data_IF_851487407846
#
_entry.id   IF_851487407846
#
_cell.length_a   1.000
_cell.length_b   1.000
_cell.length_c   1.000
_cell.angle_alpha   90.00
_cell.angle_beta   90.00
_cell.angle_gamma   90.00
#
_symmetry.space_group_name_H-M   'P 1'
#
loop_
_entity.id
_entity.type
_entity.pdbx_description
1 polymer ?
#
# COMPACT_ATOMS: atom_id res chain seq x y z
N UNK A 1 -7.76 -8.86 -25.50
CA UNK A 1 -8.93 -9.95 -24.99
C UNK A 1 -8.68 -9.81 -23.83
N UNK A 2 -9.94 -9.01 -22.94
CA UNK A 2 -10.53 -8.48 -22.14
C UNK A 2 -10.56 -9.57 -20.64
N UNK A 3 -9.49 -9.64 -20.34
CA UNK A 3 -9.09 -11.11 -19.29
C UNK A 3 -9.84 -10.37 -17.70
N UNK A 4 -9.08 -9.08 -17.42
CA UNK A 4 -9.70 -9.03 -15.82
C UNK A 4 -10.85 -8.54 -15.77
N UNK A 5 -11.69 -7.69 -16.73
CA UNK A 5 -13.13 -7.49 -17.33
C UNK A 5 -14.22 -8.42 -16.73
N UNK A 6 -13.62 -9.54 -17.07
CA UNK A 6 -14.34 -10.67 -16.78
C UNK A 6 -14.39 -11.61 -15.25
N UNK A 7 -13.62 -10.31 -14.72
CA UNK A 7 -13.94 -10.80 -13.38
C UNK A 7 -13.30 -11.97 -12.50
N UNK A 8 -13.70 -12.25 -11.20
CA UNK A 8 -13.40 -13.71 -11.03
C UNK A 8 -13.76 -14.50 -11.52
N UNK A 9 -13.19 -16.11 -12.05
CA UNK A 9 -13.78 -17.46 -12.23
C UNK A 9 -13.31 -18.61 -11.59
N UNK A 10 -12.10 -18.64 -10.74
CA UNK A 10 -11.67 -19.35 -9.77
C UNK A 10 -12.53 -19.51 -8.83
N UNK A 11 -12.53 -20.72 -8.63
CA UNK A 11 -13.02 -21.35 -7.20
C UNK A 11 -11.68 -21.40 -5.99
N UNK A 12 -12.44 -20.53 -5.02
CA UNK A 12 -10.92 -20.03 -4.22
C UNK A 12 -11.56 -20.19 -2.62
N UNK A 13 -10.45 -20.57 -1.69
CA UNK A 13 -11.45 -20.05 0.05
C UNK A 13 -10.31 -19.24 0.45
N UNK A 14 -11.02 -18.36 1.51
CA UNK A 14 -10.67 -18.02 2.29
C UNK A 14 -10.33 -18.79 4.00
N UNK A 15 -9.23 -19.04 4.25
CA UNK A 15 -8.86 -20.10 5.37
C UNK A 15 -8.17 -19.36 6.28
N UNK A 16 -8.20 -19.66 7.42
CA UNK A 16 -7.84 -19.39 8.44
C UNK A 16 -5.74 -20.25 8.55
N UNK A 17 -4.81 -19.49 8.73
CA UNK A 17 -3.22 -19.71 8.27
C UNK A 17 -3.06 -20.42 9.67
N UNK A 18 -2.21 -20.64 10.10
CA UNK A 18 -1.27 -20.79 11.73
C UNK A 18 -0.66 -19.95 12.15
N UNK A 19 -0.26 -19.12 11.14
CA UNK A 19 0.68 -17.68 12.14
C UNK A 19 0.31 -16.35 11.25
N UNK A 20 -0.05 -16.23 10.01
CA UNK A 20 -0.39 -15.08 9.21
C UNK A 20 -2.19 -14.37 9.31
N UNK A 21 -2.85 -15.09 10.34
CA UNK A 21 -4.60 -14.80 10.04
C UNK A 21 -4.83 -15.71 8.85
N UNK A 22 -5.79 -14.63 7.95
CA UNK A 22 -6.84 -15.28 7.21
C UNK A 22 -5.50 -15.40 5.70
N UNK A 23 -5.60 -16.36 5.15
CA UNK A 23 -5.15 -16.43 3.62
C UNK A 23 -6.47 -16.76 2.38
N UNK A 24 -5.87 -16.68 1.33
CA UNK A 24 -6.68 -17.26 0.57
C UNK A 24 -5.36 -18.59 -0.62
N UNK A 25 -6.22 -20.13 -0.93
CA UNK A 25 -6.07 -21.31 -1.63
C UNK A 25 -7.29 -21.37 -2.38
N UNK A 26 -6.05 -21.77 -3.14
CA UNK A 26 -6.93 -22.64 -4.74
C UNK A 26 -7.74 -23.84 -3.90
N UNK A 27 -8.76 -23.98 -4.90
CA UNK A 27 -9.47 -24.93 -4.57
C UNK A 27 -10.24 -25.73 -6.06
N UNK A 28 -9.13 -25.19 -7.28
CA UNK A 28 -8.59 -25.95 -8.60
C UNK A 28 -6.85 -25.74 -8.87
N UNK A 29 -6.78 -27.14 -9.52
CA UNK A 29 -5.50 -26.27 -10.32
C UNK A 29 -5.72 -24.92 -11.06
N UNK A 30 -4.58 -23.91 -10.85
CA UNK A 30 -4.67 -22.68 -11.21
C UNK A 30 -3.18 -22.66 -12.60
N UNK A 31 -3.33 -22.76 -13.74
CA UNK A 31 -2.10 -22.80 -14.99
C UNK A 31 -1.21 -21.08 -14.78
N UNK A 32 -0.09 -21.13 -15.14
CA UNK A 32 0.92 -20.12 -15.26
C UNK A 32 -0.03 -18.98 -15.91
N UNK A 33 -0.03 -17.95 -15.71
CA UNK A 33 -0.46 -16.99 -16.33
C UNK A 33 -1.81 -16.60 -16.15
N UNK A 34 -2.56 -17.38 -15.69
CA UNK A 34 -4.29 -17.34 -15.48
C UNK A 34 -4.43 -16.03 -14.15
N UNK A 35 -5.33 -15.36 -14.89
CA UNK A 35 -5.90 -14.26 -13.69
C UNK A 35 -6.75 -14.50 -12.83
N UNK A 36 -6.26 -14.26 -11.82
CA UNK A 36 -6.80 -14.61 -10.20
C UNK A 36 -7.72 -14.06 -9.62
N UNK A 37 -7.31 -12.35 -9.52
CA UNK A 37 -8.22 -11.89 -8.67
C UNK A 37 -7.50 -10.33 -9.01
N UNK A 38 -8.18 -9.12 -8.76
CA UNK A 38 -7.90 -8.00 -8.71
C UNK A 38 -7.40 -7.77 -7.06
N UNK A 39 -6.35 -6.70 -6.78
CA UNK A 39 -6.11 -5.98 -5.14
C UNK A 39 -7.10 -4.76 -5.68
N UNK A 40 -8.61 -4.68 -5.27
CA UNK A 40 -9.40 -3.97 -5.00
C UNK A 40 -10.03 -3.26 -3.84
N UNK A 41 -9.77 -2.00 -3.26
CA UNK A 41 -10.55 -1.47 -2.61
C UNK A 41 -10.85 0.47 -2.82
N UNK A 42 -10.58 1.33 -1.62
CA UNK A 42 -10.46 2.27 -2.00
C UNK A 42 -9.27 2.96 -2.38
N UNK A 43 -9.62 3.59 -3.53
CA UNK A 43 -8.57 4.39 -4.03
C UNK A 43 -8.37 5.75 -3.09
N UNK A 44 -7.02 6.00 -2.57
CA UNK A 44 -6.71 6.73 -1.48
C UNK A 44 -5.62 8.13 -2.05
N UNK A 45 -5.82 9.21 -2.33
CA UNK A 45 -4.70 10.68 -1.85
C UNK A 45 -3.61 10.17 -1.22
N UNK A 46 -2.45 10.74 -1.50
CA UNK A 46 -1.43 10.52 -0.26
C UNK A 46 -1.73 10.55 1.08
N UNK A 47 -1.79 11.82 1.70
CA UNK A 47 -2.20 12.30 2.83
C UNK A 47 -3.01 11.83 3.25
N UNK A 48 -4.64 11.16 2.68
CA UNK A 48 -5.34 10.21 3.46
C UNK A 48 -4.73 8.47 3.77
N UNK A 49 -4.12 7.89 2.83
CA UNK A 49 -3.41 6.80 2.95
C UNK A 49 -2.07 6.97 4.41
N UNK A 50 -1.01 7.87 4.18
CA UNK A 50 -0.36 8.06 5.41
C UNK A 50 -1.43 8.35 6.52
N UNK A 51 -2.10 9.07 6.45
CA UNK A 51 -3.03 9.01 7.92
C UNK A 51 -3.46 8.02 8.23
N UNK A 52 -3.71 7.16 7.83
CA UNK A 52 -4.60 5.75 7.70
C UNK A 52 -3.27 4.71 8.59
N UNK A 53 -2.24 4.95 7.55
CA UNK A 53 -0.86 4.27 7.99
C UNK A 53 -0.44 4.66 9.13
N UNK A 54 -0.42 5.77 9.83
CA UNK A 54 0.06 6.08 10.82
C UNK A 54 -0.57 5.51 11.84
N UNK A 55 -2.42 5.35 11.86
CA UNK A 55 -3.09 4.85 12.65
C UNK A 55 -3.72 3.44 12.98
N UNK A 56 -2.51 2.88 12.08
CA UNK A 56 -2.18 1.42 12.36
C UNK A 56 -1.33 1.34 13.37
N UNK A 57 -2.22 -0.15 14.47
CA UNK A 57 -1.46 -0.49 15.54
C UNK A 57 -0.41 -1.58 15.35
N UNK A 58 0.44 -1.82 16.48
CA UNK A 58 0.81 -3.20 16.29
C UNK A 58 0.25 -4.41 15.43
N UNK A 59 -0.91 -4.50 15.95
CA UNK A 59 -2.16 -5.80 15.90
C UNK A 59 -2.72 -5.55 14.75
N UNK A 60 -2.66 -4.32 13.62
CA UNK A 60 -3.86 -4.50 12.56
C UNK A 60 -3.14 -5.22 11.65
N UNK A 61 -3.88 -5.64 10.54
CA UNK A 61 -3.70 -5.76 9.04
C UNK A 61 -3.05 -4.29 8.32
N UNK A 62 -1.72 -4.47 8.04
CA UNK A 62 -1.30 -3.67 7.08
C UNK A 62 -2.14 -3.94 5.58
N UNK A 63 -3.10 -3.05 4.98
CA UNK A 63 -3.78 -3.21 3.61
C UNK A 63 -3.81 -2.11 2.82
N UNK A 64 -3.12 -1.46 2.96
CA UNK A 64 -2.70 0.19 2.15
C UNK A 64 -1.30 -0.52 1.24
N UNK A 65 -1.79 -0.78 -0.31
CA UNK A 65 -0.97 -0.71 -1.30
C UNK A 65 -0.14 0.72 -1.76
N UNK A 66 1.00 1.09 -1.83
CA UNK A 66 1.01 2.05 -2.83
C UNK A 66 1.63 1.69 -3.80
N UNK A 67 1.44 1.54 -5.06
CA UNK A 67 1.88 1.87 -6.35
C UNK A 67 2.82 2.82 -7.16
N UNK A 68 4.27 2.44 -7.29
CA UNK A 68 5.09 3.61 -8.25
C UNK A 68 5.14 3.20 -9.37
N UNK A 69 4.58 4.18 -10.40
CA UNK A 69 5.36 4.05 -11.44
C UNK A 69 5.81 5.31 -12.46
N UNK A 70 6.83 4.94 -12.92
CA UNK A 70 7.38 5.76 -13.62
C UNK A 70 7.34 5.96 -15.59
N UNK A 71 6.49 7.06 -15.27
CA UNK A 71 5.71 7.60 -16.37
C UNK A 71 7.05 7.98 -17.38
N UNK A 72 6.25 8.28 -18.87
CA UNK A 72 7.32 9.00 -19.50
C UNK A 72 7.55 10.66 -19.16
N UNK A 73 8.71 11.36 -19.18
CA UNK A 73 9.09 12.28 -19.03
C UNK A 73 9.53 12.37 -17.45
N UNK A 74 9.83 11.57 -16.80
CA UNK A 74 10.77 11.28 -15.13
C UNK A 74 9.40 11.54 -14.35
N UNK A 75 8.25 11.63 -14.50
CA UNK A 75 7.27 11.47 -13.52
C UNK A 75 6.72 10.55 -12.99
N UNK A 76 6.53 10.28 -11.56
CA UNK A 76 6.08 8.95 -11.13
C UNK A 76 4.69 9.66 -10.43
N UNK A 77 3.70 8.32 -11.29
CA UNK A 77 2.71 8.47 -10.32
C UNK A 77 2.59 7.40 -9.69
N UNK A 78 1.43 8.04 -8.26
CA UNK A 78 1.82 7.19 -7.33
C UNK A 78 0.22 6.80 -7.20
N UNK A 79 -0.48 5.61 -6.78
CA UNK A 79 -1.83 5.18 -6.01
C UNK A 79 -1.61 4.30 -5.13
N UNK A 80 -2.60 4.62 -4.56
CA UNK A 80 -2.68 4.27 -3.07
C UNK A 80 -4.53 3.56 -3.26
N UNK A 81 -4.00 2.17 -2.55
CA UNK A 81 -5.11 1.17 -2.82
C UNK A 81 -4.83 0.47 -1.44
N UNK A 82 -6.52 0.78 -0.79
CA UNK A 82 -6.86 0.68 0.74
C UNK A 82 -8.28 -0.54 0.92
N UNK A 83 -8.03 -1.69 0.87
CA UNK A 83 -9.03 -2.36 0.90
C UNK A 83 -9.79 -2.60 2.37
N UNK A 84 -8.98 -2.42 3.32
CA UNK A 84 -9.29 -1.79 4.99
C UNK A 84 -11.31 -2.32 5.21
N UNK A 85 -11.67 -0.99 4.71
CA UNK A 85 -12.72 -0.90 4.76
C UNK A 85 -14.12 -1.94 3.77
N UNK A 86 -13.59 -1.21 2.62
CA UNK A 86 -14.40 -1.57 1.12
C UNK A 86 -13.19 -2.31 0.14
N UNK A 87 -13.45 -3.71 0.40
CA UNK A 87 -12.59 -5.03 -0.94
C UNK A 87 -13.31 -5.77 -1.02
N UNK A 88 -12.15 -6.83 -2.26
CA UNK A 88 -12.79 -7.92 -2.35
C UNK A 88 -11.29 -9.00 -1.83
N UNK A 89 -11.60 -10.30 -2.24
CA UNK A 89 -10.68 -11.54 -1.87
C UNK A 89 -8.99 -10.92 -1.84
N UNK A 90 -8.64 -9.99 -2.53
CA UNK A 90 -7.24 -9.78 -2.66
C UNK A 90 -6.59 -9.40 -1.01
N UNK A 91 -7.10 -8.71 -0.86
CA UNK A 91 -7.03 -8.28 0.72
C UNK A 91 -6.55 -9.54 1.56
N UNK A 92 -7.27 -10.77 1.59
CA UNK A 92 -6.58 -11.93 2.22
C UNK A 92 -5.53 -12.67 1.46
N UNK A 93 -5.06 -11.83 0.64
CA UNK A 93 -3.47 -12.94 0.12
C UNK A 93 -2.47 -12.05 0.82
N UNK A 94 -1.57 -13.44 1.17
CA UNK A 94 -0.42 -13.12 2.31
C UNK A 94 0.61 -12.86 1.51
N UNK A 95 1.62 -12.11 1.98
CA UNK A 95 2.74 -12.02 1.54
C UNK A 95 3.57 -13.50 1.88
N UNK A 96 4.65 -13.71 0.61
CA UNK A 96 5.54 -14.37 0.30
C UNK A 96 6.46 -13.94 -0.24
N UNK A 97 7.88 -14.56 0.30
CA UNK A 97 9.57 -14.26 -0.81
C UNK A 97 9.63 -14.98 -1.68
N UNK A 98 8.74 -15.72 -1.67
CA UNK A 98 8.77 -17.46 -3.30
C UNK A 98 7.46 -17.12 -3.72
N UNK A 99 6.79 -15.97 -4.08
CA UNK A 99 5.16 -15.97 -4.31
C UNK A 99 4.77 -16.72 -5.51
N UNK A 100 4.08 -17.37 -5.31
CA UNK A 100 3.03 -17.67 -6.97
C UNK A 100 1.72 -17.04 -7.56
N UNK A 101 2.34 -16.09 -7.04
CA UNK A 101 1.06 -14.14 -8.18
C UNK A 101 2.24 -13.66 -8.31
N UNK A 102 2.18 -13.05 -9.05
CA UNK A 102 2.69 -11.61 -9.80
C UNK A 102 1.68 -10.60 -10.18
N UNK A 103 1.71 -9.44 -9.41
CA UNK A 103 0.95 -8.30 -10.03
C UNK A 103 1.34 -7.28 -10.50
N UNK A 104 -0.10 -7.05 -11.32
CA UNK A 104 0.30 -6.29 -13.04
C UNK A 104 -0.77 -5.06 -12.88
N UNK A 105 -0.31 -4.08 -12.52
CA UNK A 105 -0.83 -2.85 -13.31
C UNK A 105 -1.72 -2.59 -14.63
N UNK A 106 -3.20 -2.75 -14.39
CA UNK A 106 -3.77 -2.83 -15.75
C UNK A 106 -4.61 -1.49 -16.06
N UNK A 107 -4.68 -0.69 -16.87
CA UNK A 107 -5.29 0.22 -17.47
C UNK A 107 -6.35 -0.18 -18.44
N UNK A 108 -7.45 0.11 -18.26
CA UNK A 108 -8.44 -0.26 -19.33
C UNK A 108 -9.39 1.28 -19.76
N UNK A 109 -10.23 1.67 -18.78
CA UNK A 109 -10.60 2.99 -18.91
C UNK A 109 -10.65 4.29 -17.85
N UNK A 110 -9.31 3.89 -17.67
CA UNK A 110 -9.08 5.07 -16.29
C UNK A 110 -7.83 5.26 -16.06
N UNK A 111 -7.04 6.26 -15.75
CA UNK A 111 -6.24 6.47 -15.03
C UNK A 111 -5.50 5.92 -14.26
N UNK A 112 -6.15 5.45 -13.31
CA UNK A 112 -6.28 5.06 -11.91
C UNK A 112 -6.53 3.32 -12.54
N UNK A 113 -4.97 2.51 -12.34
CA UNK A 113 -4.52 1.43 -12.63
C UNK A 113 -5.45 0.02 -11.65
N UNK A 114 -5.80 -0.75 -12.62
CA UNK A 114 -6.70 -2.07 -11.55
C UNK A 114 -5.74 -2.76 -10.97
N UNK A 115 -4.99 -3.21 -9.98
CA UNK A 115 -4.30 -3.85 -9.41
C UNK A 115 -4.62 -5.23 -10.33
N UNK A 116 -4.30 -5.76 -10.83
CA UNK A 116 -4.34 -7.47 -10.96
C UNK A 116 -3.60 -8.31 -11.02
N UNK A 117 -4.32 -9.78 -10.29
CA UNK A 117 -2.45 -10.62 -9.58
C UNK A 117 -2.99 -11.63 -10.72
N UNK A 118 -1.94 -12.03 -11.49
CA UNK A 118 -1.58 -13.47 -12.28
C UNK A 118 -1.28 -14.54 -11.67
N UNK A 119 -1.55 -16.20 -11.84
CA UNK A 119 0.02 -16.95 -11.89
C UNK A 119 1.10 -16.91 -12.32
N UNK A 120 1.52 -16.70 -11.12
CA UNK A 120 3.51 -16.76 -11.70
C UNK A 120 4.17 -18.20 -12.36
N UNK A 121 3.46 -18.97 -11.63
CA UNK A 121 4.06 -20.73 -11.91
C UNK A 121 2.28 -21.31 -11.87
N UNK A 122 2.44 -22.69 -12.42
CA UNK A 122 1.18 -23.51 -12.44
C UNK A 122 0.86 -23.65 -10.74
N UNK A 123 -0.16 -23.71 -9.98
CA UNK A 123 -0.56 -23.71 -8.74
C UNK A 123 -1.50 -24.72 -8.51
N UNK A 124 -1.01 -25.75 -7.24
CA UNK A 124 -1.70 -26.72 -6.62
C UNK A 124 -2.82 -26.63 -6.55
N UNK A 125 -4.08 -27.46 -6.02
CA UNK A 125 -5.73 -26.98 -5.23
C UNK A 125 -4.86 -27.74 -4.00
N UNK A 126 -5.34 -26.48 -2.89
CA UNK A 126 -5.13 -26.46 -1.91
C UNK A 126 -3.80 -25.47 -1.51
N UNK A 127 -3.05 -25.24 -2.61
CA UNK A 127 -1.93 -24.06 -2.58
C UNK A 127 -2.24 -22.94 -2.18
N UNK A 128 -1.92 -22.33 -0.96
CA UNK A 128 -2.09 -20.66 -0.71
C UNK A 128 -1.66 -19.77 -1.67
N UNK A 129 -2.48 -18.93 -2.25
CA UNK A 129 -2.09 -17.66 -3.13
C UNK A 129 -1.07 -16.99 -2.32
N UNK A 130 -0.32 -16.57 -2.60
CA UNK A 130 0.66 -15.08 -1.90
C UNK A 130 1.33 -14.14 -3.51
N UNK A 131 1.62 -13.28 -2.79
CA UNK A 131 2.33 -12.37 -3.65
C UNK A 131 3.51 -11.43 -2.65
N UNK A 132 4.65 -11.11 -3.36
CA UNK A 132 5.50 -9.69 -3.00
C UNK A 132 5.28 -8.48 -2.28
N UNK A 133 4.64 -8.60 -0.90
CA UNK A 133 4.38 -7.16 -0.82
C UNK A 133 5.19 -5.77 -1.24
N UNK A 134 6.48 -6.62 -1.79
CA UNK A 134 7.15 -5.05 -1.69
C UNK A 134 7.20 -5.05 -3.14
N UNK A 135 6.14 -5.79 -3.97
CA UNK A 135 6.41 -5.32 -5.56
C UNK A 135 7.75 -5.58 -6.18
N UNK A 136 8.47 -6.51 -5.84
CA UNK A 136 9.74 -6.56 -6.39
C UNK A 136 9.99 -7.94 -7.22
N UNK A 137 9.18 -8.79 -6.74
CA UNK A 137 8.99 -10.25 -7.56
C UNK A 137 8.79 -9.76 -8.93
N UNK A 138 9.58 -10.44 -9.88
CA UNK A 138 9.70 -10.11 -11.34
C UNK A 138 9.47 -8.55 -12.01
N UNK A 139 10.08 -7.61 -10.96
CA UNK A 139 9.54 -6.37 -11.13
C UNK A 139 11.00 -5.82 -10.32
N UNK A 140 12.32 -5.90 -10.75
CA UNK A 140 13.54 -5.53 -9.98
C UNK A 140 13.49 -4.04 -10.40
N UNK A 141 13.89 -3.17 -9.79
CA UNK A 141 14.24 -1.90 -10.07
C UNK A 141 14.95 -1.46 -11.00
N UNK A 142 15.70 -0.19 -11.77
CA UNK A 142 16.41 -0.33 -12.23
C UNK A 142 17.24 -0.01 -11.70
N UNK A 143 17.40 0.87 -10.48
CA UNK A 143 18.48 0.97 -9.49
C UNK A 143 18.54 -0.15 -8.34
N UNK A 144 19.48 -1.08 -7.81
CA UNK A 144 19.43 -1.86 -6.58
C UNK A 144 19.63 -0.71 -5.39
N UNK A 145 20.59 0.26 -5.76
CA UNK A 145 20.67 1.45 -4.47
C UNK A 145 20.13 2.02 -3.64
N UNK A 146 18.00 2.20 -3.91
CA UNK A 146 17.27 2.92 -3.74
C UNK A 146 16.27 2.20 -2.77
N UNK A 147 16.50 1.99 -1.53
CA UNK A 147 15.60 1.76 -0.17
C UNK A 147 16.51 0.42 0.18
N UNK A 148 17.96 1.24 0.76
CA UNK A 148 18.12 1.06 2.84
C UNK A 148 16.83 1.48 3.39
N UNK A 149 16.62 0.42 4.20
CA UNK A 149 15.75 0.82 5.35
C UNK A 149 16.59 1.98 6.30
N UNK A 150 15.99 3.32 6.05
CA UNK A 150 16.25 4.16 7.24
C UNK A 150 16.83 3.56 7.91
N UNK A 151 17.69 3.58 8.76
CA UNK A 151 18.36 3.46 10.44
C UNK A 151 17.86 4.54 11.34
N UNK A 152 16.56 4.35 11.74
CA UNK A 152 15.56 5.18 12.80
C UNK A 152 14.89 4.48 13.64
N UNK A 153 15.59 4.09 14.77
CA UNK A 153 14.06 3.49 15.93
C UNK A 153 12.81 4.27 15.62
N UNK A 154 11.68 3.17 15.65
CA UNK A 154 10.37 3.30 16.00
C UNK A 154 9.70 2.55 15.35
N UNK A 155 9.91 2.23 13.82
CA UNK A 155 8.71 1.20 12.80
C UNK A 155 8.90 0.11 13.28
N UNK A 156 7.98 -0.46 13.78
CA UNK A 156 7.67 -1.84 14.56
C UNK A 156 7.50 -3.12 13.02
N UNK A 157 8.45 -3.40 12.50
CA UNK A 157 8.39 -4.52 11.84
C UNK A 157 7.90 -5.62 11.86
N UNK A 158 7.08 -6.04 11.12
CA UNK A 158 5.87 -7.62 11.27
C UNK A 158 7.28 -8.49 11.19
N UNK A 159 7.18 -9.85 11.77
CA UNK A 159 7.96 -11.05 11.00
C UNK A 159 7.51 -11.54 10.24
N UNK A 160 7.96 -12.12 8.73
CA UNK A 160 7.76 -13.24 8.05
C UNK A 160 7.44 -14.13 8.29
N UNK A 161 5.77 -15.31 8.24
CA UNK A 161 6.55 -16.12 8.15
C UNK A 161 5.72 -16.81 6.50
N UNK A 162 6.51 -16.22 5.93
CA UNK A 162 5.82 -16.71 4.43
C UNK A 162 6.30 -18.83 4.56
N UNK A 163 7.20 -19.32 5.12
CA UNK A 163 8.16 -20.66 5.27
C UNK A 163 8.99 -20.77 3.98
N UNK A 164 9.44 -19.81 3.10
CA UNK A 164 10.20 -20.05 1.67
C UNK A 164 11.51 -19.81 2.44
N UNK A 165 12.37 -20.85 1.83
CA UNK A 165 13.90 -21.02 2.09
C UNK A 165 14.12 -19.66 2.01
N UNK A 166 14.29 -19.12 1.38
CA UNK A 166 14.90 -17.81 1.20
C UNK A 166 14.12 -16.48 1.34
N UNK A 167 13.28 -16.42 2.46
CA UNK A 167 13.18 -15.67 3.38
C UNK A 167 13.67 -14.68 3.95
N UNK A 168 12.95 -13.34 3.89
CA UNK A 168 14.07 -12.17 4.19
C UNK A 168 13.20 -11.80 6.06
N UNK A 169 13.33 -12.64 6.51
CA UNK A 169 12.64 -12.70 7.97
C UNK A 169 11.52 -11.56 8.56
N UNK A 170 11.01 -10.57 7.60
CA UNK A 170 10.91 -9.58 8.10
C UNK A 170 9.58 -8.99 7.15
N UNK A 171 8.42 -8.88 7.06
CA UNK A 171 7.69 -8.59 6.05
C UNK A 171 8.52 -7.23 5.77
N UNK A 172 7.93 -6.72 4.10
CA UNK A 172 8.24 -5.74 3.69
C UNK A 172 8.39 -4.48 3.87
N UNK A 173 8.69 -3.21 4.14
CA UNK A 173 8.40 -2.03 4.41
C UNK A 173 8.20 -0.93 3.44
N UNK A 174 7.17 -0.25 3.39
CA UNK A 174 6.91 0.84 2.34
C UNK A 174 7.14 1.77 2.65
N UNK A 175 8.14 2.64 2.57
CA UNK A 175 9.14 3.70 3.11
C UNK A 175 8.54 4.95 2.73
N UNK A 176 7.73 4.71 1.17
CA UNK A 176 6.61 5.85 0.59
C UNK A 176 4.99 5.98 1.33
N UNK A 177 4.91 5.06 2.51
CA UNK A 177 4.11 5.55 3.14
C UNK A 177 4.24 6.57 4.41
N UNK A 178 5.74 6.10 4.97
CA UNK A 178 6.62 6.85 6.19
C UNK A 178 7.64 7.31 5.59
N UNK A 179 7.46 8.70 4.84
CA UNK A 179 8.57 9.47 4.79
C UNK A 179 9.53 10.20 6.25
N UNK A 180 10.62 9.91 6.14
CA UNK A 180 11.30 10.28 7.09
C UNK A 180 10.96 12.30 7.38
N UNK A 181 11.39 12.51 8.63
CA UNK A 181 10.61 14.18 9.33
C UNK A 181 11.40 15.07 8.21
N UNK A 182 12.05 14.99 7.52
CA UNK A 182 13.19 15.42 6.55
C UNK A 182 12.82 15.44 5.06
N UNK A 183 11.75 15.15 4.46
CA UNK A 183 11.35 15.12 3.15
C UNK A 183 10.34 16.02 3.11
N UNK A 184 10.52 17.77 3.00
CA UNK A 184 9.61 18.72 2.42
C UNK A 184 9.04 18.94 3.24
N UNK A 185 9.31 20.48 4.30
CA UNK A 185 8.24 21.27 4.34
C UNK A 185 8.74 22.44 3.37
N UNK A 186 8.03 22.85 2.28
CA UNK A 186 8.60 24.26 1.48
C UNK A 186 8.42 25.05 2.84
N UNK A 187 9.18 25.80 2.92
CA UNK A 187 9.22 27.25 3.51
C UNK A 187 8.42 28.39 3.32
N UNK A 188 6.94 28.11 4.16
CA UNK A 188 5.94 29.48 4.48
C UNK A 188 6.88 30.79 4.01
N UNK A 189 6.75 31.52 2.92
CA UNK A 189 7.21 33.02 2.93
C UNK A 189 6.86 33.56 3.91
N UNK A 190 7.76 33.91 4.75
CA UNK A 190 7.91 34.79 5.97
C UNK A 190 7.21 36.17 5.66
N UNK A 191 5.76 36.67 6.31
CA UNK A 191 5.29 37.93 6.02
C UNK A 191 5.79 39.09 6.74
N UNK A 192 6.48 40.12 5.93
CA UNK A 192 7.44 41.08 6.34
C UNK A 192 6.79 41.58 7.48
N UNK A 193 7.75 41.95 8.56
CA UNK A 193 7.31 42.34 10.12
C UNK A 193 6.74 44.25 9.81
N UNK A 194 5.43 44.42 10.35
CA UNK A 194 4.91 45.79 10.55
C UNK A 194 5.56 46.85 11.67
N UNK A 195 6.92 47.18 11.80
CA UNK A 195 7.17 47.89 12.59
C UNK A 195 6.23 49.67 12.44
N UNK A 196 5.70 49.79 13.65
CA UNK A 196 5.87 51.20 14.08
C UNK A 196 4.71 51.71 15.09
N UNK A 197 5.36 52.24 16.41
CA UNK A 197 4.47 52.97 17.16
C UNK A 197 3.67 54.00 17.06
N UNK A 198 2.25 53.95 18.07
CA UNK A 198 1.53 54.91 17.98
C UNK A 198 -0.10 54.86 19.21
N UNK A 199 -0.22 55.92 19.71
CA UNK A 199 -0.24 56.02 21.36
C UNK A 199 -1.53 55.56 21.26
N UNK A 200 -2.04 54.95 22.29
CA UNK A 200 -3.16 55.43 23.51
C UNK A 200 -4.36 55.94 23.23
N UNK A 201 -5.67 55.85 23.19
CA UNK A 201 -6.90 56.51 24.25
C UNK A 201 -7.79 55.56 24.77
N UNK A 202 -8.63 55.49 25.79
CA UNK A 202 -9.47 54.93 26.47
C UNK A 202 -10.52 55.00 26.05
N UNK A 203 -12.03 53.87 26.12
CA UNK A 203 -13.15 54.03 27.19
C UNK A 203 -13.77 52.70 26.75
N UNK A 204 -14.18 52.54 27.88
CA UNK A 204 -15.50 51.35 28.43
C UNK A 204 -16.68 51.96 27.91
N UNK A 205 -17.67 50.86 27.92
CA UNK A 205 -19.04 51.12 29.01
C UNK A 205 -19.35 49.79 29.11
N UNK A 206 -19.48 48.78 30.04
CA UNK A 206 -20.49 48.34 31.11
C UNK A 206 -21.85 47.64 30.66
N UNK A 207 -22.25 46.69 30.45
CA UNK A 207 -23.81 45.73 30.12
C UNK A 207 -24.88 46.03 29.85
N UNK A 208 -26.16 44.85 29.96
CA UNK A 208 -25.93 43.64 30.53
C UNK A 208 -26.42 42.77 29.72
N UNK A 209 -26.80 41.82 30.81
CA UNK A 209 -27.25 40.05 30.41
C UNK A 209 -28.70 40.48 30.88
N UNK A 210 -29.49 39.20 30.06
CA UNK A 210 -30.89 38.48 30.36
C UNK A 210 -30.38 37.36 30.68
#
# INVERSE_FOLDING_TARGET
>A
MRVVQRGLRLRLQVFLTDKKGWGVRALQPIAQGTFVCEYAGEVLGRDEARRRARAQTARDANYIMALREHVHGGRVLETFVDPTYVGNVGRFLNHSCEPNLVMVPVRVDSMVPKLALFAAADISAGEELCYDYSGRFRNPPPNEGEQRAPQGDDVLRKPCFCGSRACAAVLPWDGSLFPSADAHSPAEPRSPERTSRGRVLHNEPVFPTS
#
